data_IF_629430919231
#
_entry.id   IF_629430919231
#
_cell.length_a   1.000
_cell.length_b   1.000
_cell.length_c   1.000
_cell.angle_alpha   90.00
_cell.angle_beta   90.00
_cell.angle_gamma   90.00
#
_symmetry.space_group_name_H-M   'P 1'
#
loop_
_entity.id
_entity.type
_entity.pdbx_description
1 polymer ?
#
# COMPACT_ATOMS: atom_id res chain seq x y z
N UNK A 1 4.87 52.49 -38.48
CA UNK A 1 5.77 51.46 -37.46
C UNK A 1 5.72 51.51 -36.29
N UNK A 2 4.79 50.71 -35.40
CA UNK A 2 4.73 50.04 -34.31
C UNK A 2 4.24 48.96 -34.25
N UNK A 3 5.13 48.33 -32.53
CA UNK A 3 5.65 46.92 -32.98
C UNK A 3 4.12 45.59 -32.73
N UNK A 4 4.88 44.42 -33.59
CA UNK A 4 4.47 43.12 -33.00
C UNK A 4 4.76 42.75 -32.15
N UNK A 5 4.65 42.99 -30.60
CA UNK A 5 4.71 42.54 -29.30
C UNK A 5 4.43 40.76 -30.10
N UNK A 6 5.47 39.64 -30.22
CA UNK A 6 5.07 38.48 -29.83
C UNK A 6 4.80 37.67 -28.70
N UNK A 7 3.90 37.44 -28.35
CA UNK A 7 3.06 36.76 -27.56
C UNK A 7 3.71 34.96 -27.11
N UNK A 8 5.29 34.89 -26.34
CA UNK A 8 5.97 33.91 -26.42
C UNK A 8 5.97 33.74 -24.78
N UNK A 9 4.59 32.95 -24.66
CA UNK A 9 4.17 32.73 -22.95
C UNK A 9 4.22 31.30 -22.79
N UNK A 10 5.36 30.55 -22.70
CA UNK A 10 5.20 29.76 -21.67
C UNK A 10 4.54 27.85 -22.06
N UNK A 11 5.72 27.58 -22.76
CA UNK A 11 5.00 25.73 -23.09
C UNK A 11 6.69 24.22 -22.37
N UNK A 12 6.86 25.12 -21.21
CA UNK A 12 7.89 24.10 -20.64
C UNK A 12 7.26 23.24 -19.56
N UNK A 13 6.51 23.37 -19.20
CA UNK A 13 5.84 22.02 -17.90
C UNK A 13 5.46 20.60 -18.30
N UNK A 14 4.87 20.46 -19.58
CA UNK A 14 4.66 19.36 -19.94
C UNK A 14 5.89 18.15 -20.01
N UNK A 15 6.94 18.29 -20.40
CA UNK A 15 7.61 17.31 -20.57
C UNK A 15 8.55 16.89 -19.10
N UNK A 16 8.30 17.80 -18.05
CA UNK A 16 8.86 17.38 -16.87
C UNK A 16 7.51 16.90 -15.98
N UNK A 17 6.24 16.86 -16.07
CA UNK A 17 5.40 15.94 -15.78
C UNK A 17 5.66 14.80 -16.69
N UNK A 18 5.38 14.11 -17.74
CA UNK A 18 5.62 13.11 -18.27
C UNK A 18 6.84 12.20 -17.91
N UNK A 19 7.94 12.67 -17.34
CA UNK A 19 9.00 11.82 -17.06
C UNK A 19 8.88 11.51 -15.07
N UNK A 20 8.25 12.09 -14.47
CA UNK A 20 7.74 11.94 -13.26
C UNK A 20 6.77 10.58 -12.85
N UNK A 21 5.71 10.49 -14.59
CA UNK A 21 5.07 9.50 -14.32
C UNK A 21 5.49 8.24 -14.83
N UNK A 22 5.67 8.50 -15.97
CA UNK A 22 7.16 7.22 -16.55
C UNK A 22 7.48 6.41 -15.50
N UNK A 23 8.34 7.20 -14.32
CA UNK A 23 8.98 6.61 -13.31
C UNK A 23 8.16 5.60 -12.31
N UNK A 24 6.83 6.22 -12.17
CA UNK A 24 6.32 5.59 -10.99
C UNK A 24 5.53 4.50 -11.35
N UNK A 25 5.06 3.61 -13.11
CA UNK A 25 4.31 3.00 -13.42
C UNK A 25 5.33 1.64 -12.71
N UNK A 26 6.62 1.29 -12.90
CA UNK A 26 6.98 -0.17 -12.09
C UNK A 26 6.78 -0.01 -10.52
N UNK A 27 6.47 0.96 -9.93
CA UNK A 27 5.99 0.84 -8.60
C UNK A 27 4.82 0.85 -8.20
N UNK A 28 3.56 1.26 -9.55
CA UNK A 28 2.34 1.22 -9.53
C UNK A 28 2.12 -0.50 -9.61
N UNK A 29 2.97 -0.83 -10.71
CA UNK A 29 2.49 -2.41 -11.17
C UNK A 29 3.16 -3.28 -9.69
N UNK A 30 3.74 -2.94 -9.29
CA UNK A 30 4.12 -3.98 -8.74
C UNK A 30 3.14 -4.00 -6.93
N UNK A 31 2.87 -2.54 -6.96
CA UNK A 31 1.37 -2.49 -5.48
C UNK A 31 0.45 -3.21 -5.91
N UNK A 32 -0.13 -2.77 -7.33
CA UNK A 32 -1.08 -3.88 -8.12
C UNK A 32 -0.82 -5.43 -7.85
N UNK A 33 0.10 -5.98 -8.23
CA UNK A 33 0.66 -7.35 -7.96
C UNK A 33 -0.06 -7.59 -6.50
N UNK A 34 1.01 -7.08 -5.54
CA UNK A 34 1.16 -7.33 -4.40
C UNK A 34 -0.71 -7.29 -3.69
N UNK A 35 -1.48 -6.58 -4.21
CA UNK A 35 -2.77 -6.25 -3.81
C UNK A 35 -3.34 -7.30 -4.44
N UNK A 36 -3.56 -7.54 -5.27
CA UNK A 36 -4.20 -8.98 -6.28
C UNK A 36 -3.77 -9.95 -5.58
N UNK A 37 -2.84 -10.26 -5.39
CA UNK A 37 -1.88 -11.66 -4.85
C UNK A 37 -2.79 -11.99 -3.36
N UNK A 38 -2.61 -10.90 -2.33
CA UNK A 38 -3.19 -11.04 -1.29
C UNK A 38 -4.83 -11.32 -1.50
N UNK A 39 -5.62 -10.55 -2.00
CA UNK A 39 -7.04 -10.79 -2.38
C UNK A 39 -7.19 -12.32 -3.11
N UNK A 40 -6.50 -12.50 -4.05
CA UNK A 40 -6.78 -13.69 -4.17
C UNK A 40 -6.39 -15.25 -3.41
N UNK A 41 -5.20 -14.93 -2.75
CA UNK A 41 -4.89 -15.57 -1.27
C UNK A 41 -6.19 -15.85 -0.16
N UNK A 42 -6.90 -14.30 -0.08
CA UNK A 42 -7.55 -14.42 0.95
C UNK A 42 -9.59 -15.39 0.66
N UNK A 43 -9.44 -15.08 -1.06
CA UNK A 43 -10.34 -15.66 -1.73
C UNK A 43 -10.49 -17.29 -1.48
N UNK A 44 -9.09 -17.75 -1.67
CA UNK A 44 -8.70 -19.54 -1.21
C UNK A 44 -8.72 -19.83 -0.11
N UNK A 45 -8.27 -18.75 0.77
CA UNK A 45 -7.98 -18.88 2.65
C UNK A 45 -6.34 -19.35 2.39
N UNK A 46 -6.03 -18.93 3.79
CA UNK A 46 -4.52 -19.54 3.78
C UNK A 46 -3.96 -20.53 4.58
N UNK A 47 -4.54 -21.26 4.29
CA UNK A 47 -4.01 -23.31 4.94
C UNK A 47 -4.86 -23.76 4.91
N UNK A 48 -5.69 -24.28 3.66
CA UNK A 48 -6.90 -25.20 3.86
C UNK A 48 -6.60 -26.48 3.66
N UNK A 49 -5.53 -27.36 3.39
CA UNK A 49 -4.74 -28.55 3.54
C UNK A 49 -4.02 -29.07 4.65
N UNK A 50 -4.05 -28.13 5.96
CA UNK A 50 -2.94 -28.74 6.68
C UNK A 50 -4.08 -29.18 7.56
N UNK A 51 -2.99 -30.80 8.28
CA UNK A 51 -4.27 -31.53 8.81
C UNK A 51 -3.55 -31.59 10.62
N UNK A 52 -2.59 -30.67 10.94
CA UNK A 52 -1.72 -30.91 12.32
C UNK A 52 -1.30 -29.79 12.49
N UNK A 53 -1.46 -29.21 13.97
CA UNK A 53 -1.50 -27.79 14.11
C UNK A 53 0.46 -27.45 14.12
N UNK A 54 1.00 -28.45 14.03
CA UNK A 54 2.63 -27.98 13.48
C UNK A 54 2.30 -27.74 11.74
N UNK A 55 1.90 -28.20 11.05
CA UNK A 55 1.95 -27.81 9.77
C UNK A 55 0.94 -26.31 9.28
N UNK A 56 -0.43 -26.50 10.70
CA UNK A 56 -1.02 -24.97 10.50
C UNK A 56 0.00 -23.79 11.07
N UNK A 57 0.48 -23.98 11.71
CA UNK A 57 1.10 -22.93 12.39
C UNK A 57 2.42 -23.28 11.35
N UNK A 58 3.07 -23.48 10.55
CA UNK A 58 4.37 -23.31 9.98
C UNK A 58 3.79 -22.60 8.42
N UNK A 59 2.52 -23.50 8.22
CA UNK A 59 1.94 -22.52 6.54
C UNK A 59 1.38 -20.96 7.20
N UNK A 60 0.82 -20.83 8.67
CA UNK A 60 0.53 -19.10 8.69
C UNK A 60 1.87 -18.21 9.05
N UNK A 61 2.54 -19.06 9.64
CA UNK A 61 3.87 -18.22 9.40
C UNK A 61 4.28 -18.03 8.22
N UNK A 62 4.17 -18.74 6.96
CA UNK A 62 4.72 -17.82 5.67
C UNK A 62 3.49 -17.65 5.34
N UNK A 63 2.40 -17.61 5.16
CA UNK A 63 1.54 -16.69 4.55
C UNK A 63 1.30 -15.37 5.18
N UNK A 64 1.71 -14.87 6.45
CA UNK A 64 1.88 -13.90 7.56
C UNK A 64 3.65 -12.85 6.74
N UNK A 65 4.14 -13.72 6.46
CA UNK A 65 5.79 -13.13 6.06
C UNK A 65 5.07 -13.03 4.14
N UNK A 66 4.38 -13.33 4.04
CA UNK A 66 3.80 -12.69 2.46
C UNK A 66 2.84 -12.04 2.48
N UNK A 67 2.37 -11.57 3.44
CA UNK A 67 1.11 -10.49 3.80
C UNK A 67 2.00 -9.15 4.08
N UNK A 68 3.00 -9.53 5.03
CA UNK A 68 3.85 -8.45 5.36
C UNK A 68 4.78 -7.75 4.30
N UNK A 69 5.49 -8.49 3.38
CA UNK A 69 5.65 -8.17 2.28
C UNK A 69 4.94 -7.10 1.60
N UNK A 70 3.69 -7.89 1.17
CA UNK A 70 2.48 -7.16 0.16
C UNK A 70 2.66 -5.99 0.80
N UNK A 71 2.31 -6.15 2.15
CA UNK A 71 1.74 -4.58 2.46
C UNK A 71 3.06 -3.20 2.55
N UNK A 72 4.13 -3.99 2.89
CA UNK A 72 5.58 -2.79 2.13
C UNK A 72 5.43 -2.77 1.12
N UNK A 73 5.53 -3.53 0.18
CA UNK A 73 5.08 -2.94 -0.90
C UNK A 73 4.47 -2.05 -1.25
N UNK A 74 2.63 -2.45 -1.17
CA UNK A 74 2.11 -1.49 -1.19
C UNK A 74 2.05 0.16 -0.78
N UNK A 75 2.89 -0.26 0.83
CA UNK A 75 3.14 1.44 1.22
C UNK A 75 4.84 2.39 0.90
N UNK A 76 5.46 1.46 0.08
CA UNK A 76 6.33 1.86 -0.68
C UNK A 76 5.72 2.94 -1.92
N UNK A 77 4.62 2.19 -2.48
CA UNK A 77 4.46 2.69 -4.10
C UNK A 77 3.82 3.89 -3.10
N UNK A 78 2.75 4.08 -2.56
CA UNK A 78 2.05 5.43 -1.75
C UNK A 78 3.12 6.23 -1.10
N UNK A 79 3.81 5.90 -0.65
CA UNK A 79 5.36 6.84 -0.40
C UNK A 79 5.93 7.79 -1.38
N UNK A 80 6.27 6.75 -2.69
CA UNK A 80 6.87 6.91 -3.49
C UNK A 80 6.11 8.22 -4.56
N UNK A 81 4.39 7.71 -4.32
CA UNK A 81 3.71 8.57 -5.31
C UNK A 81 2.97 9.43 -4.87
N UNK A 82 2.94 9.94 -2.99
CA UNK A 82 3.24 10.89 -2.17
C UNK A 82 4.34 12.01 -2.30
N UNK A 83 5.62 11.35 -2.54
CA UNK A 83 6.77 12.21 -2.58
C UNK A 83 6.95 12.86 -3.98
N UNK A 84 6.58 12.24 -4.65
CA UNK A 84 5.97 12.68 -6.43
C UNK A 84 5.50 14.15 -6.35
N UNK A 85 4.16 13.69 -5.94
CA UNK A 85 3.38 14.98 -5.84
C UNK A 85 3.64 15.90 -4.92
N UNK A 86 4.51 15.62 -4.02
CA UNK A 86 4.79 16.88 -3.30
C UNK A 86 6.05 18.06 -3.52
N UNK A 87 6.51 17.23 -4.81
CA UNK A 87 7.39 18.41 -5.47
C UNK A 87 6.58 18.97 -6.47
N UNK A 88 5.64 19.22 -6.63
CA UNK A 88 4.94 20.04 -7.20
C UNK A 88 3.94 20.79 -6.62
N UNK A 89 3.23 20.54 -5.56
CA UNK A 89 1.98 20.78 -4.52
C UNK A 89 2.77 20.91 -2.74
N UNK A 90 2.01 21.67 -2.23
CA UNK A 90 2.68 21.81 -0.78
C UNK A 90 2.93 20.29 0.19
N UNK A 91 3.71 20.32 1.17
CA UNK A 91 4.00 19.23 1.45
C UNK A 91 3.70 18.65 2.46
N UNK A 92 2.20 18.57 2.73
CA UNK A 92 1.19 17.75 3.61
C UNK A 92 1.20 16.42 4.01
N UNK A 93 1.15 15.73 2.86
CA UNK A 93 0.52 14.28 3.12
C UNK A 93 1.69 13.18 3.45
N UNK A 94 2.64 13.44 3.14
CA UNK A 94 3.87 12.04 3.67
C UNK A 94 3.65 12.32 4.98
N UNK A 95 3.95 13.13 6.06
CA UNK A 95 4.05 13.30 7.28
C UNK A 95 2.90 12.27 8.18
N UNK A 96 1.62 12.52 7.45
CA UNK A 96 0.17 12.60 7.82
C UNK A 96 0.28 11.13 7.63
N UNK A 97 0.59 10.84 6.49
CA UNK A 97 0.47 9.06 5.61
C UNK A 97 1.45 8.37 6.68
N UNK A 98 2.94 8.88 7.24
CA UNK A 98 3.60 8.14 8.16
C UNK A 98 3.09 7.84 9.35
N UNK A 99 2.34 9.05 10.27
CA UNK A 99 2.08 8.86 11.11
C UNK A 99 0.72 7.74 11.28
N UNK A 100 0.05 8.35 10.03
CA UNK A 100 -1.13 6.95 10.17
C UNK A 100 -0.57 5.41 10.02
N UNK A 101 0.00 5.25 9.44
CA UNK A 101 1.09 3.47 9.17
C UNK A 101 1.31 3.33 10.73
N UNK A 102 2.18 4.26 11.41
CA UNK A 102 2.48 4.13 12.34
C UNK A 102 1.61 3.86 13.09
N UNK A 103 0.71 4.99 13.46
CA UNK A 103 -0.90 4.40 14.67
C UNK A 103 -1.29 2.98 13.70
N UNK A 104 -1.54 2.72 12.46
CA UNK A 104 -2.29 1.33 12.13
C UNK A 104 -1.21 -0.01 12.97
N UNK A 105 0.10 0.08 12.65
CA UNK A 105 1.15 -1.02 13.12
C UNK A 105 0.88 -1.24 14.79
N UNK A 106 0.95 0.17 15.60
CA UNK A 106 0.52 -0.34 16.93
C UNK A 106 -0.39 -1.10 17.04
N UNK A 107 -1.75 -0.51 16.70
CA UNK A 107 -2.84 -1.07 16.19
C UNK A 107 -3.48 -2.64 15.99
N UNK A 108 -2.52 -3.23 15.10
CA UNK A 108 -2.44 -4.26 14.52
C UNK A 108 -1.72 -4.84 15.77
N UNK A 109 -0.44 -4.78 16.09
CA UNK A 109 0.57 -5.32 17.12
C UNK A 109 -0.36 -5.78 18.31
N UNK A 110 -1.44 -4.84 18.83
CA UNK A 110 -2.47 -4.70 20.01
C UNK A 110 -3.42 -5.86 19.66
N UNK A 111 -3.94 -5.91 18.32
CA UNK A 111 -5.11 -6.70 18.30
C UNK A 111 -4.60 -8.40 18.03
N UNK A 112 -3.35 -8.66 17.63
CA UNK A 112 -2.90 -9.37 17.36
C UNK A 112 -2.46 -10.20 18.86
N UNK A 113 -1.67 -9.33 19.84
CA UNK A 113 -1.35 -9.67 21.07
C UNK A 113 -2.67 -10.51 21.65
N UNK A 114 -3.67 -9.19 21.89
CA UNK A 114 -5.15 -9.81 22.55
C UNK A 114 -5.54 -11.39 21.79
N UNK A 115 -5.73 -11.23 20.29
CA UNK A 115 -6.04 -12.74 20.01
C UNK A 115 -4.53 -14.06 20.73
N UNK A 116 -3.83 -13.71 20.35
CA UNK A 116 -2.90 -14.80 21.38
C UNK A 116 -3.01 -15.05 22.92
N UNK A 117 -3.41 -14.12 23.72
CA UNK A 117 -4.14 -13.96 25.12
C UNK A 117 -4.71 -15.09 25.14
N UNK A 118 -5.87 -14.75 24.39
CA UNK A 118 -7.41 -15.76 24.24
C UNK A 118 -7.10 -16.96 23.68
N UNK A 119 -5.90 -17.52 23.52
CA UNK A 119 -6.01 -18.85 23.02
C UNK A 119 -5.34 -19.66 24.18
N UNK A 120 -6.25 -20.29 24.80
CA UNK A 120 -5.87 -20.98 25.93
C UNK A 120 -4.73 -22.23 25.63
N UNK A 121 -4.57 -22.65 24.51
CA UNK A 121 -3.43 -23.99 23.69
C UNK A 121 -2.82 -23.14 23.55
N UNK A 122 -1.51 -23.13 24.07
CA UNK A 122 0.25 -22.54 23.64
C UNK A 122 0.34 -23.46 22.22
N UNK A 123 0.10 -24.14 21.55
CA UNK A 123 0.41 -24.73 19.90
C UNK A 123 -0.36 -23.73 18.99
N UNK A 124 -1.48 -23.15 19.28
CA UNK A 124 -2.65 -23.00 18.44
C UNK A 124 -2.48 -20.86 18.39
N UNK A 125 -1.26 -20.37 19.78
CA UNK A 125 -1.30 -19.32 19.72
C UNK A 125 -0.36 -18.32 19.05
N UNK A 126 0.62 -19.13 18.24
CA UNK A 126 1.22 -18.41 16.95
C UNK A 126 -0.09 -18.24 16.02
N UNK A 127 -0.35 -19.45 15.71
CA UNK A 127 -1.25 -19.51 14.25
C UNK A 127 -2.37 -18.96 14.13
N UNK A 128 -3.17 -18.80 15.76
CA UNK A 128 -3.92 -17.81 15.82
C UNK A 128 -4.00 -15.90 15.83
N UNK A 129 -2.67 -15.69 16.16
CA UNK A 129 -2.26 -14.17 15.83
C UNK A 129 -1.72 -14.22 14.64
N UNK A 130 -0.90 -15.30 14.00
CA UNK A 130 -0.82 -15.05 12.49
C UNK A 130 -2.39 -14.56 11.60
N UNK A 131 -2.76 -15.17 11.93
CA UNK A 131 -3.86 -15.36 11.23
C UNK A 131 -5.07 -14.06 11.34
N UNK A 132 -5.18 -13.43 12.69
CA UNK A 132 -5.37 -12.18 13.28
C UNK A 132 -4.75 -11.00 12.42
N UNK A 133 -3.57 -11.03 12.46
CA UNK A 133 -2.62 -10.09 11.65
C UNK A 133 -2.63 -10.43 9.76
N UNK A 134 -2.79 -11.25 9.20
CA UNK A 134 -3.40 -11.42 8.02
C UNK A 134 -4.54 -10.71 7.47
N UNK A 135 -5.13 -11.36 8.85
CA UNK A 135 -6.69 -10.59 8.18
C UNK A 135 -6.75 -8.87 8.97
N UNK A 136 -5.94 -8.30 9.53
CA UNK A 136 -5.94 -6.76 9.55
C UNK A 136 -5.09 -6.26 8.80
N UNK A 137 -3.90 -7.20 7.82
CA UNK A 137 -3.72 -6.47 6.80
C UNK A 137 -4.55 -6.43 6.24
N UNK A 138 -5.02 -7.26 5.30
CA UNK A 138 -5.79 -7.28 4.28
C UNK A 138 -6.99 -6.16 4.44
N UNK A 139 -7.70 -5.72 5.76
CA UNK A 139 -8.27 -5.22 5.70
C UNK A 139 -7.77 -3.70 5.51
N UNK A 140 -6.13 -3.12 6.13
CA UNK A 140 -5.95 -2.25 5.97
C UNK A 140 -5.79 -1.63 4.08
N UNK A 141 -5.04 -3.27 3.55
CA UNK A 141 -4.62 -3.21 2.13
C UNK A 141 -5.96 -2.43 1.22
N UNK A 142 -7.09 -2.91 1.64
CA UNK A 142 -8.60 -2.24 1.36
C UNK A 142 -8.27 -1.00 1.28
N UNK A 143 -8.11 -0.77 2.71
CA UNK A 143 -8.44 1.17 3.41
C UNK A 143 -7.69 1.47 1.92
N UNK A 144 -6.28 0.94 2.27
CA UNK A 144 -5.01 2.40 1.48
C UNK A 144 -5.59 1.95 0.12
N UNK A 145 -5.76 0.96 -0.54
CA UNK A 145 -6.37 1.46 -1.68
C UNK A 145 -7.41 1.76 -2.62
N UNK A 146 -8.44 2.23 -1.42
CA UNK A 146 -9.86 3.01 -1.40
C UNK A 146 -9.24 4.50 -1.61
N UNK A 147 -8.51 5.23 -0.51
CA UNK A 147 -7.65 6.11 0.06
C UNK A 147 -7.02 6.64 -0.69
N UNK A 148 -5.81 5.81 -1.76
CA UNK A 148 -5.27 6.12 -2.11
C UNK A 148 -5.39 5.85 -4.15
N UNK A 149 -6.47 5.58 -4.26
CA UNK A 149 -7.04 5.36 -5.49
C UNK A 149 -6.30 5.77 -6.88
N UNK A 150 -6.51 7.64 -6.24
CA UNK A 150 -5.89 8.04 -7.35
C UNK A 150 -4.44 7.84 -7.13
N UNK A 151 -3.72 7.88 -6.59
CA UNK A 151 -2.41 8.02 -6.53
C UNK A 151 -1.59 6.73 -7.42
N UNK A 152 -2.53 5.55 -6.86
CA UNK A 152 -1.92 4.48 -7.45
C UNK A 152 -1.89 3.61 -8.98
N UNK A 153 -3.73 4.18 -9.12
CA UNK A 153 -4.28 3.83 -10.23
C UNK A 153 -4.49 4.76 -11.44
N UNK A 154 -4.74 5.90 -10.94
CA UNK A 154 -5.06 6.88 -12.36
C UNK A 154 -3.15 7.03 -13.12
N UNK A 155 -3.25 7.47 -14.38
CA UNK A 155 -1.84 7.94 -15.02
C UNK A 155 -2.08 8.77 -15.08
N UNK A 156 -2.48 9.84 -14.47
CA UNK A 156 -2.76 11.05 -14.62
C UNK A 156 -2.14 12.22 -15.20
N UNK A 157 -1.46 11.81 -16.24
CA UNK A 157 -0.43 13.05 -16.94
C UNK A 157 -1.35 14.41 -16.88
N UNK A 158 -2.44 14.44 -17.26
CA UNK A 158 -3.46 15.26 -16.73
C UNK A 158 -4.40 16.31 -15.77
N UNK A 159 -3.88 15.58 -14.48
CA UNK A 159 -4.35 15.77 -12.96
C UNK A 159 -3.92 16.59 -12.36
N UNK A 160 -2.71 17.16 -13.03
CA UNK A 160 -2.09 18.17 -12.75
C UNK A 160 -2.11 19.64 -12.96
N UNK A 161 -2.89 19.41 -14.03
CA UNK A 161 -3.21 20.90 -14.79
C UNK A 161 -4.13 21.42 -14.59
N UNK A 162 -5.49 20.93 -13.65
CA UNK A 162 -6.56 21.62 -13.56
C UNK A 162 -6.68 21.84 -12.33
N UNK A 163 -5.89 21.97 -11.41
CA UNK A 163 -6.21 22.72 -10.05
C UNK A 163 -5.54 23.71 -9.71
#
# INVERSE_FOLDING_TARGET
MKSLFFVFVLSLPLLGQQAVQLSLAPIRAEAKMAFTAEMDRAAKGDCPNQVTSAEIDACYKTALLQSRSNLNAFRSAIRMSIQARERLFPPLMLKDFEASEQAWDRYSATQTQVTADMVDNPEDKSSSAAATEIGLIRSHLRDLDKIYNILLHNNCGACLADQ
#
